data_IF_789229426820
#
_entry.id   IF_789229426820
#
_cell.length_a   1.000
_cell.length_b   1.000
_cell.length_c   1.000
_cell.angle_alpha   90.00
_cell.angle_beta   90.00
_cell.angle_gamma   90.00
#
_symmetry.space_group_name_H-M   'P 1'
#
loop_
_entity.id
_entity.type
_entity.pdbx_description
1 polymer ?
#
# COMPACT_ATOMS: atom_id res chain seq x y z
N UNK A 1 -28.26 5.68 9.08
CA UNK A 1 -27.75 6.41 8.92
C UNK A 1 -26.17 5.52 9.28
N UNK A 2 -26.06 4.73 10.72
CA UNK A 2 -24.77 4.19 10.99
C UNK A 2 -24.59 2.91 10.34
N UNK A 3 -25.75 2.28 9.84
CA UNK A 3 -25.24 1.55 9.02
C UNK A 3 -24.64 1.65 7.70
N UNK A 4 -25.25 2.34 6.41
CA UNK A 4 -24.65 3.29 6.01
C UNK A 4 -23.58 3.61 5.77
N UNK A 5 -22.63 4.21 6.81
CA UNK A 5 -21.67 4.50 6.81
C UNK A 5 -20.42 2.70 7.18
N UNK A 6 -21.13 2.16 8.23
CA UNK A 6 -20.42 0.85 7.96
C UNK A 6 -20.23 0.24 6.64
N UNK A 7 -21.37 -0.08 5.84
CA UNK A 7 -21.46 -0.46 4.47
C UNK A 7 -20.35 0.51 3.62
N UNK A 8 -20.53 1.76 4.00
CA UNK A 8 -19.21 2.36 3.25
C UNK A 8 -17.80 2.05 3.41
N UNK A 9 -17.74 2.10 4.83
CA UNK A 9 -16.28 1.49 5.34
C UNK A 9 -16.03 0.12 4.54
N UNK A 10 -16.90 -0.64 4.81
CA UNK A 10 -16.30 -1.85 4.23
C UNK A 10 -16.30 -1.88 2.49
N UNK A 11 -17.00 -1.13 2.30
CA UNK A 11 -16.72 -1.33 0.46
C UNK A 11 -15.15 -0.50 0.07
N UNK A 12 -15.23 0.07 0.73
CA UNK A 12 -14.06 1.09 0.68
C UNK A 12 -12.84 0.21 1.15
N UNK A 13 -12.61 -0.74 1.92
CA UNK A 13 -11.91 -1.75 2.40
C UNK A 13 -11.90 -2.51 1.15
N UNK A 14 -12.98 -3.10 0.37
CA UNK A 14 -12.78 -4.06 -0.87
C UNK A 14 -11.81 -3.36 -1.79
N UNK A 15 -12.47 -2.03 -2.49
CA UNK A 15 -11.83 -1.44 -3.61
C UNK A 15 -10.34 -0.75 -3.15
N UNK A 16 -10.29 -0.47 -2.15
CA UNK A 16 -9.12 -0.31 -1.40
C UNK A 16 -7.82 -1.75 -1.91
N UNK A 17 -8.56 -2.67 -1.18
CA UNK A 17 -7.83 -3.91 -1.20
C UNK A 17 -7.45 -4.67 -3.08
N UNK A 18 -8.70 -4.22 -3.78
CA UNK A 18 -8.35 -3.81 -4.97
C UNK A 18 -7.49 -3.48 -6.14
N UNK A 19 -8.07 -2.24 -5.73
CA UNK A 19 -6.72 -1.63 -6.22
C UNK A 19 -5.45 -1.74 -5.52
N UNK A 20 -4.79 -1.49 -4.58
CA UNK A 20 -3.66 -1.57 -3.69
C UNK A 20 -3.33 -3.50 -4.24
N UNK A 21 -4.27 -4.31 -4.00
CA UNK A 21 -3.52 -5.35 -4.09
C UNK A 21 -3.55 -6.22 -6.20
N UNK A 22 -3.92 -5.58 -7.13
CA UNK A 22 -3.30 -5.29 -8.30
C UNK A 22 -1.91 -4.71 -8.36
N UNK A 23 -1.44 -3.21 -7.26
CA UNK A 23 -0.27 -3.24 -7.36
C UNK A 23 1.00 -4.41 -6.72
N UNK A 24 0.61 -4.77 -5.74
CA UNK A 24 0.91 -6.05 -4.77
C UNK A 24 1.61 -7.21 -5.48
N UNK A 25 0.56 -7.83 -6.81
CA UNK A 25 0.89 -8.64 -7.50
C UNK A 25 2.29 -8.34 -8.63
N UNK A 26 2.48 -6.90 -8.81
CA UNK A 26 3.07 -6.51 -9.26
C UNK A 26 4.95 -6.41 -9.05
N UNK A 27 4.73 -6.12 -8.00
CA UNK A 27 6.20 -6.66 -6.83
C UNK A 27 6.36 -8.14 -7.15
N UNK A 28 5.61 -9.26 -7.07
CA UNK A 28 5.93 -10.28 -7.36
C UNK A 28 6.68 -10.41 -8.91
N UNK A 29 5.47 -9.70 -9.31
CA UNK A 29 5.79 -9.87 -11.09
C UNK A 29 7.63 -9.23 -11.42
N UNK A 30 7.81 -8.28 -10.31
CA UNK A 30 8.68 -7.42 -10.96
C UNK A 30 10.53 -7.57 -10.06
N UNK A 31 10.20 -8.46 -9.14
CA UNK A 31 10.88 -9.26 -8.09
C UNK A 31 11.90 -10.27 -9.48
N UNK A 32 11.08 -10.99 -10.26
CA UNK A 32 11.27 -12.37 -11.26
C UNK A 32 11.54 -11.68 -12.69
N UNK A 33 11.56 -10.44 -13.37
CA UNK A 33 11.61 -9.97 -14.48
C UNK A 33 12.85 -9.99 -14.52
N UNK A 34 13.24 -10.21 -15.49
CA UNK A 34 15.10 -9.74 -16.46
C UNK A 34 14.94 -9.09 -17.64
N UNK A 35 13.96 -9.13 -18.48
CA UNK A 35 13.84 -7.91 -19.24
C UNK A 35 13.16 -6.10 -18.71
N UNK A 36 14.27 -5.37 -19.09
CA UNK A 36 14.09 -3.59 -18.49
C UNK A 36 12.98 -3.09 -19.02
N UNK A 37 12.77 -3.84 -19.79
CA UNK A 37 11.31 -3.16 -20.87
C UNK A 37 9.85 -3.68 -20.06
N UNK A 38 9.87 -4.55 -20.06
CA UNK A 38 9.15 -5.38 -19.36
C UNK A 38 9.15 -4.66 -17.56
N UNK A 39 10.46 -4.41 -16.93
CA UNK A 39 10.40 -3.95 -15.67
C UNK A 39 9.78 -2.29 -15.62
N UNK A 40 9.55 -1.59 -16.90
CA UNK A 40 9.60 -0.44 -17.00
C UNK A 40 8.02 -0.48 -17.23
N UNK A 41 7.08 -1.26 -17.98
CA UNK A 41 5.70 -1.46 -18.10
C UNK A 41 5.19 -1.31 -16.73
N UNK A 42 5.99 -2.56 -15.90
CA UNK A 42 5.21 -3.43 -14.78
C UNK A 42 5.35 -1.87 -13.45
N UNK A 43 5.99 -1.40 -13.67
CA UNK A 43 6.07 -0.42 -12.73
C UNK A 43 5.50 1.03 -12.98
N UNK A 44 5.21 1.53 -14.28
CA UNK A 44 4.12 2.62 -14.96
C UNK A 44 2.70 2.18 -14.78
N UNK A 45 2.10 0.95 -14.73
CA UNK A 45 1.15 0.21 -14.65
C UNK A 45 1.08 0.05 -13.06
N UNK A 46 1.59 0.40 -12.50
CA UNK A 46 1.88 -0.19 -10.64
C UNK A 46 1.45 1.38 -10.46
N UNK A 47 1.90 2.74 -10.99
CA UNK A 47 1.96 3.78 -10.61
C UNK A 47 0.24 4.14 -11.36
N UNK A 48 -0.55 3.47 -11.79
CA UNK A 48 -1.46 4.27 -12.70
C UNK A 48 -2.60 3.17 -11.56
N UNK A 49 -2.28 2.34 -10.84
CA UNK A 49 -3.08 1.37 -9.20
C UNK A 49 -3.32 2.47 -8.36
N UNK A 50 -2.20 3.17 -7.89
CA UNK A 50 -2.00 4.07 -6.34
C UNK A 50 -2.46 4.58 -6.18
N UNK A 51 -3.21 6.14 -7.11
CA UNK A 51 -4.22 6.91 -7.11
C UNK A 51 -5.21 6.53 -6.31
N UNK A 52 -5.88 5.27 -7.61
CA UNK A 52 -7.27 4.28 -7.10
C UNK A 52 -7.45 3.64 -5.59
N UNK A 53 -6.35 3.19 -4.72
CA UNK A 53 -6.23 2.73 -3.61
C UNK A 53 -6.30 4.08 -2.48
N UNK A 54 -5.49 5.06 -3.10
CA UNK A 54 -5.27 6.48 -2.05
C UNK A 54 -6.55 6.61 -1.73
N UNK A 55 -7.71 6.80 -2.69
CA UNK A 55 -8.93 7.89 -2.92
C UNK A 55 -9.57 6.40 -2.13
N UNK A 56 -9.68 5.29 -2.01
CA UNK A 56 -10.53 4.24 -1.64
C UNK A 56 -10.05 4.36 0.09
N UNK A 57 -8.81 4.03 0.25
CA UNK A 57 -8.20 4.02 1.61
C UNK A 57 -8.59 6.06 2.51
N UNK A 58 -8.67 6.78 1.75
CA UNK A 58 -9.12 8.41 2.17
C UNK A 58 -10.26 7.74 2.81
N UNK A 59 -11.50 7.09 1.66
CA UNK A 59 -12.65 6.79 1.78
C UNK A 59 -13.00 5.90 3.32
N UNK A 60 -12.21 4.93 3.43
CA UNK A 60 -11.92 3.67 4.18
C UNK A 60 -11.89 4.31 5.62
N UNK A 61 -10.65 5.59 6.07
CA UNK A 61 -10.06 5.77 6.74
C UNK A 61 -11.86 7.21 7.50
N UNK A 62 -11.98 7.97 6.72
CA UNK A 62 -13.41 8.69 7.14
C UNK A 62 -14.53 8.01 7.64
N UNK A 63 -15.02 7.04 6.79
CA UNK A 63 -16.04 6.77 7.12
C UNK A 63 -15.77 5.84 8.48
N UNK A 64 -14.73 4.82 8.67
CA UNK A 64 -14.40 4.92 9.97
C UNK A 64 -14.11 5.66 11.17
N UNK A 65 -13.88 6.68 10.34
CA UNK A 65 -14.04 7.95 11.71
C UNK A 65 -15.40 8.12 12.06
N UNK A 66 -16.19 8.37 10.93
CA UNK A 66 -17.30 8.51 11.36
C UNK A 66 -18.20 7.63 11.68
N UNK A 67 -18.30 6.43 11.69
CA UNK A 67 -19.23 5.63 12.26
C UNK A 67 -18.32 5.48 13.79
N UNK A 68 -16.72 5.53 14.32
CA UNK A 68 -16.23 5.80 15.47
C UNK A 68 -17.13 6.98 16.16
N UNK A 69 -17.76 7.99 15.88
CA UNK A 69 -18.23 8.91 16.63
C UNK A 69 -19.57 8.70 16.48
N UNK A 70 -20.42 8.06 15.74
CA UNK A 70 -21.59 8.07 15.53
C UNK A 70 -22.03 6.84 16.61
N UNK A 71 -21.05 5.79 17.04
CA UNK A 71 -21.04 4.93 18.12
C UNK A 71 -20.04 4.59 19.06
N UNK A 72 -20.16 5.67 19.41
CA UNK A 72 -19.10 6.39 20.71
C UNK A 72 -18.13 5.33 21.04
N UNK A 73 -17.81 4.65 19.90
CA UNK A 73 -16.43 3.65 20.18
C UNK A 73 -15.17 4.37 20.37
N UNK A 74 -14.42 5.82 20.61
CA UNK A 74 -13.24 6.32 20.77
C UNK A 74 -12.71 5.91 22.01
N UNK A 75 -13.83 5.85 23.01
CA UNK A 75 -13.33 5.10 24.51
C UNK A 75 -13.05 4.20 24.54
N UNK A 76 -13.28 3.03 23.52
CA UNK A 76 -12.78 2.34 23.42
C UNK A 76 -11.02 1.46 23.21
N UNK A 77 -10.09 0.62 23.80
CA UNK A 77 -9.02 0.55 23.11
C UNK A 77 -8.91 0.18 21.50
N UNK A 78 -9.85 -1.12 21.29
CA UNK A 78 -9.32 -1.83 20.19
C UNK A 78 -9.44 -0.35 19.02
N UNK A 79 -10.19 0.50 18.54
CA UNK A 79 -10.13 1.27 17.71
C UNK A 79 -8.71 2.07 17.87
N UNK A 80 -8.50 2.37 18.82
CA UNK A 80 -6.78 2.84 18.81
C UNK A 80 -5.80 2.63 18.74
N UNK A 81 -6.25 0.97 19.14
CA UNK A 81 -4.64 -0.27 18.28
C UNK A 81 -5.13 -0.74 17.08
N UNK A 82 -6.20 -0.68 16.56
CA UNK A 82 -6.66 -1.31 14.62
C UNK A 82 -6.44 0.74 14.45
N UNK A 83 -6.50 1.96 14.63
CA UNK A 83 -6.00 2.34 13.53
C UNK A 83 -3.84 2.34 13.93
N UNK A 84 -3.68 2.55 15.12
CA UNK A 84 -2.33 2.49 15.08
C UNK A 84 -1.83 1.52 14.32
N UNK A 85 -2.15 0.55 14.52
CA UNK A 85 -1.97 -0.80 13.11
C UNK A 85 -1.70 -0.29 11.73
N UNK A 86 -2.69 0.48 11.44
CA UNK A 86 -2.95 0.67 10.06
C UNK A 86 -1.79 1.88 9.53
N UNK A 87 -1.46 2.82 10.90
CA UNK A 87 -0.83 3.70 10.51
C UNK A 87 0.74 3.15 10.67
N UNK A 88 0.67 2.53 11.59
CA UNK A 88 2.13 1.71 11.54
C UNK A 88 2.62 0.66 10.07
N UNK A 89 1.14 -0.23 8.80
CA UNK A 89 1.73 -0.64 8.22
C UNK A 89 1.36 0.48 7.04
N UNK A 90 1.54 1.19 7.32
CA UNK A 90 1.15 2.90 6.21
C UNK A 90 2.54 3.00 5.92
N UNK A 91 3.31 3.51 6.83
CA UNK A 91 4.40 3.79 6.72
C UNK A 91 5.53 2.63 6.57
N UNK A 92 5.20 1.75 7.27
CA UNK A 92 6.10 0.95 6.82
C UNK A 92 6.02 0.54 4.99
N UNK A 93 5.32 0.26 4.92
CA UNK A 93 4.97 0.15 3.28
C UNK A 93 5.81 1.37 2.43
N UNK A 94 5.51 2.23 2.75
CA UNK A 94 5.86 4.01 2.32
C UNK A 94 7.32 3.76 2.37
N UNK A 95 8.17 3.56 3.43
CA UNK A 95 9.56 3.22 3.74
C UNK A 95 9.91 2.06 2.90
N UNK A 96 9.14 0.87 2.88
CA UNK A 96 9.55 0.01 1.92
C UNK A 96 9.85 0.46 0.38
N UNK A 97 8.62 0.87 0.13
CA UNK A 97 8.50 1.16 -1.64
C UNK A 97 9.50 2.16 -1.96
N UNK A 98 9.97 3.31 -0.68
CA UNK A 98 10.99 3.68 -0.93
C UNK A 98 12.25 3.11 -1.18
N UNK A 99 12.41 2.50 -0.31
CA UNK A 99 13.69 1.54 0.14
C UNK A 99 14.09 0.67 -1.60
N UNK A 100 13.09 0.34 -1.85
CA UNK A 100 13.46 -0.95 -3.00
C UNK A 100 12.52 -0.55 -4.48
N UNK A 101 11.48 0.26 -4.23
CA UNK A 101 11.31 0.71 -5.63
C UNK A 101 11.61 1.76 -5.98
N UNK A 102 11.81 2.68 -5.28
CA UNK A 102 12.15 3.72 -6.05
C UNK A 102 13.70 4.28 -6.60
N UNK A 103 14.94 3.10 -6.12
CA UNK A 103 15.89 3.32 -6.77
C UNK A 103 15.94 2.41 -8.27
N UNK A 104 14.55 1.59 -8.47
CA UNK A 104 14.51 1.30 -9.23
C UNK A 104 13.75 1.47 -10.69
N UNK A 105 12.57 2.54 -9.89
CA UNK A 105 12.21 3.80 -11.06
C UNK A 105 13.21 4.93 -11.56
N UNK A 106 14.31 5.11 -10.62
CA UNK A 106 15.32 6.00 -10.88
C UNK A 106 16.22 5.36 -12.18
N UNK A 107 16.87 4.23 -11.84
CA UNK A 107 17.30 3.36 -12.46
C UNK A 107 16.66 3.02 -14.22
N UNK A 108 15.49 2.43 -14.05
CA UNK A 108 14.78 2.45 -15.03
C UNK A 108 14.38 3.87 -15.79
N UNK A 109 14.62 4.57 -15.68
CA UNK A 109 14.26 6.36 -16.09
C UNK A 109 13.11 6.67 -16.04
N UNK A 110 12.48 6.40 -14.94
CA UNK A 110 10.72 6.74 -14.82
C UNK A 110 11.11 8.09 -13.45
N UNK A 111 9.97 8.43 -13.29
CA UNK A 111 9.79 9.67 -12.58
C UNK A 111 9.64 9.27 -11.01
N UNK A 112 10.16 9.33 -10.04
CA UNK A 112 10.27 8.72 -9.16
C UNK A 112 10.18 9.56 -7.77
N UNK A 113 10.02 8.96 -6.75
CA UNK A 113 9.99 9.82 -5.18
C UNK A 113 10.75 9.32 -4.01
N UNK A 114 11.76 10.08 -3.57
CA UNK A 114 12.74 9.55 -2.62
C UNK A 114 12.66 10.68 -1.16
N UNK A 115 13.27 10.49 -0.21
CA UNK A 115 13.81 11.55 0.72
C UNK A 115 13.65 13.46 0.21
N UNK A 116 14.28 13.58 -0.72
CA UNK A 116 14.43 14.81 -1.32
C UNK A 116 12.91 15.18 -1.80
N UNK A 117 12.15 14.32 -1.86
CA UNK A 117 10.95 15.06 -3.05
C UNK A 117 10.16 14.12 -4.39
N UNK A 118 10.03 14.76 -4.98
CA UNK A 118 9.57 14.10 -6.52
C UNK A 118 10.25 14.78 -7.24
N UNK A 119 11.15 13.68 -8.28
CA UNK A 119 12.46 13.79 -9.42
C UNK A 119 11.71 13.12 -11.01
N UNK A 120 11.81 14.22 -11.53
CA UNK A 120 11.42 14.16 -13.36
C UNK A 120 12.40 12.67 -13.73
N UNK A 121 11.69 11.84 -14.64
CA UNK A 121 12.31 11.54 -15.11
C UNK A 121 13.88 11.51 -15.60
N UNK A 122 14.72 10.70 -15.76
CA UNK A 122 16.24 10.65 -15.90
C UNK A 122 16.82 10.05 -16.81
N UNK A 123 18.15 9.59 -17.31
CA UNK A 123 18.58 8.86 -18.19
C UNK A 123 18.21 7.58 -17.51
N UNK A 124 18.22 6.30 -18.18
CA UNK A 124 18.21 4.76 -17.87
C UNK A 124 19.76 4.38 -17.65
N UNK A 125 19.77 3.73 -16.31
CA UNK A 125 20.90 3.14 -16.01
C UNK A 125 21.05 1.60 -16.36
N UNK A 126 22.02 0.86 -17.06
CA UNK A 126 22.66 -0.39 -17.39
C UNK A 126 21.22 -1.68 -17.16
N UNK A 127 20.62 -2.37 -18.02
CA UNK A 127 20.09 -3.04 -17.83
C UNK A 127 20.13 -4.72 -16.80
N UNK A 128 21.81 -4.99 -16.43
CA UNK A 128 22.35 -5.37 -15.30
C UNK A 128 22.00 -4.69 -13.79
N UNK A 129 22.34 -2.97 -14.08
CA UNK A 129 21.42 -2.42 -12.66
C UNK A 129 20.41 -2.40 -12.49
N UNK A 130 19.45 -2.30 -13.27
CA UNK A 130 17.81 -2.73 -13.52
C UNK A 130 17.51 -3.59 -12.32
N UNK A 131 17.64 -5.15 -13.33
CA UNK A 131 17.33 -6.13 -13.36
C UNK A 131 18.11 -6.32 -11.61
N UNK A 132 19.16 -5.61 -10.99
CA UNK A 132 19.59 -6.05 -9.62
C UNK A 132 18.69 -5.88 -8.86
N UNK A 133 18.39 -4.26 -9.09
CA UNK A 133 17.49 -3.53 -7.88
C UNK A 133 16.56 -4.06 -8.03
N UNK A 134 15.60 -4.49 -9.02
CA UNK A 134 14.35 -5.17 -9.08
C UNK A 134 14.29 -6.43 -8.37
N UNK A 135 15.18 -7.43 -8.47
CA UNK A 135 15.33 -8.72 -7.81
C UNK A 135 15.76 -8.20 -5.98
N UNK A 136 16.03 -6.98 -5.59
CA UNK A 136 16.69 -6.75 -4.19
C UNK A 136 15.42 -6.54 -2.78
N UNK A 137 14.52 -6.48 -3.52
CA UNK A 137 13.12 -6.60 -3.01
C UNK A 137 12.48 -7.86 -2.37
N UNK A 138 11.42 -8.26 -1.10
CA UNK A 138 10.75 -9.35 -0.76
C UNK A 138 9.41 -9.36 -1.02
N UNK A 139 9.29 -9.50 -1.59
CA UNK A 139 7.72 -9.42 -1.68
C UNK A 139 6.43 -10.02 -0.81
N UNK A 140 7.31 -11.19 -0.86
CA UNK A 140 6.44 -12.87 -0.09
C UNK A 140 6.75 -12.15 1.77
N UNK A 141 7.77 -11.63 1.88
CA UNK A 141 7.79 -10.89 3.29
C UNK A 141 6.87 -10.08 4.01
N UNK A 142 7.10 -9.09 2.53
CA UNK A 142 5.63 -8.20 2.78
C UNK A 142 4.20 -8.43 2.69
N UNK A 143 3.75 -9.45 2.45
CA UNK A 143 2.65 -9.70 1.69
C UNK A 143 2.34 -10.63 3.13
N UNK A 144 2.99 -11.37 3.54
CA UNK A 144 2.80 -11.68 4.99
C UNK A 144 3.10 -11.24 6.21
N UNK A 145 3.53 -10.18 5.92
CA UNK A 145 3.46 -9.18 7.38
C UNK A 145 2.10 -8.28 7.08
N UNK A 146 1.96 -8.07 6.12
CA UNK A 146 0.73 -7.13 5.68
C UNK A 146 -0.25 -7.57 6.04
N UNK A 147 -0.66 -8.97 5.15
CA UNK A 147 -1.63 -9.63 5.51
C UNK A 147 -2.04 -9.93 6.97
N UNK A 148 -0.86 -10.41 7.88
CA UNK A 148 -1.09 -11.16 9.16
C UNK A 148 -1.60 -9.64 10.06
N UNK A 149 -1.14 -8.42 9.67
CA UNK A 149 -1.29 -7.05 10.84
C UNK A 149 -2.88 -6.59 9.88
N UNK A 150 -3.02 -6.22 8.69
CA UNK A 150 -4.21 -6.50 8.65
C UNK A 150 -5.83 -7.26 9.26
N UNK A 151 -5.06 -8.69 8.90
CA UNK A 151 -6.20 -10.35 9.69
C UNK A 151 -6.56 -9.32 10.99
N UNK A 152 -5.00 -8.69 12.10
CA UNK A 152 -5.45 -8.41 13.62
C UNK A 152 -6.40 -7.05 13.97
N UNK A 153 -6.23 -6.19 12.73
CA UNK A 153 -7.36 -5.10 12.25
C UNK A 153 -8.54 -5.70 11.94
N UNK A 154 -9.18 -6.28 11.05
CA UNK A 154 -10.02 -6.89 10.87
C UNK A 154 -10.71 -7.79 12.39
N UNK A 155 -9.68 -8.56 13.35
CA UNK A 155 -10.02 -8.95 14.67
C UNK A 155 -10.64 -8.18 15.19
N UNK A 156 -9.60 -7.49 15.57
CA UNK A 156 -10.40 -6.05 16.84
C UNK A 156 -11.43 -4.94 16.55
N UNK A 157 -11.53 -4.90 15.13
CA UNK A 157 -12.98 -4.34 14.78
C UNK A 157 -13.96 -5.23 14.56
N UNK A 158 -14.08 -6.67 14.83
CA UNK A 158 -14.91 -7.68 14.60
C UNK A 158 -15.14 -7.72 15.86
N UNK A 159 -14.42 -7.90 16.74
CA UNK A 159 -14.24 -8.85 18.13
C UNK A 159 -14.75 -7.41 19.58
N UNK A 160 -14.08 -6.58 19.21
CA UNK A 160 -13.68 -5.24 20.06
C UNK A 160 -13.45 -5.83 21.37
N UNK A 161 -12.35 -6.29 21.60
CA UNK A 161 -12.37 -6.91 22.64
C UNK A 161 -11.83 -5.99 24.16
N UNK A 162 -12.05 -4.66 24.08
CA UNK A 162 -11.54 -4.23 25.11
C UNK A 162 -11.43 -2.38 24.64
#
# INVERSE_FOLDING_TARGET
MYRWIVFLHIVSAFAFFMAHGASAVMAFRLQQEKDPERIRTILDLSSAAVPVAYFALMILVLAGIIAGVMGNWFSQGWIWVSLGLLIVLWFGMVMYAGRYYSPVRKAAGLPYHDREGEHPAGPSASSEEIIKLAQASNPRLLLGLSFGLVAVIIWLMMFKPF
#
